data_IF_850283032164
#
_entry.id   IF_850283032164
#
_cell.length_a   1.000
_cell.length_b   1.000
_cell.length_c   1.000
_cell.angle_alpha   90.00
_cell.angle_beta   90.00
_cell.angle_gamma   90.00
#
_symmetry.space_group_name_H-M   'P 1'
#
loop_
_entity.id
_entity.type
_entity.pdbx_description
1 polymer ?
#
# COMPACT_ATOMS: atom_id res chain seq x y z
N UNK A 1 6.87 27.16 23.98
CA UNK A 1 6.42 26.17 23.29
C UNK A 1 7.03 25.93 21.66
N UNK A 2 7.77 24.84 22.22
CA UNK A 2 8.70 24.48 21.00
C UNK A 2 7.52 23.96 19.35
N UNK A 3 7.66 25.21 17.97
CA UNK A 3 6.51 24.43 17.19
C UNK A 3 6.79 23.27 16.51
N UNK A 4 6.12 22.39 16.76
CA UNK A 4 5.95 21.05 16.19
C UNK A 4 6.40 21.73 14.39
N UNK A 5 7.14 21.53 13.31
CA UNK A 5 7.37 21.97 12.74
C UNK A 5 7.46 20.91 11.38
N UNK A 6 6.72 20.54 10.76
CA UNK A 6 7.73 19.51 9.73
C UNK A 6 8.61 19.74 9.05
N UNK A 7 9.26 18.73 8.49
CA UNK A 7 10.44 18.84 7.49
C UNK A 7 10.12 18.40 6.41
N UNK A 8 9.87 19.34 5.60
CA UNK A 8 9.31 18.89 4.46
C UNK A 8 10.47 17.65 3.38
N UNK A 9 11.79 18.26 3.67
CA UNK A 9 12.43 17.36 2.80
C UNK A 9 12.98 15.77 3.32
N UNK A 10 13.30 16.02 4.90
CA UNK A 10 12.95 14.58 5.51
C UNK A 10 11.85 13.95 4.92
N UNK A 11 10.47 14.82 4.95
CA UNK A 11 9.64 13.81 4.84
C UNK A 11 9.44 13.14 3.16
N UNK A 12 10.36 14.41 2.15
CA UNK A 12 9.79 13.57 1.05
C UNK A 12 10.97 12.76 0.93
N UNK A 13 11.90 12.58 1.65
CA UNK A 13 12.85 11.65 1.18
C UNK A 13 12.66 10.39 1.99
N UNK A 14 11.44 10.56 2.81
CA UNK A 14 11.05 9.07 3.41
C UNK A 14 9.71 8.71 2.35
N UNK A 15 9.19 9.45 2.21
CA UNK A 15 8.09 9.12 0.67
C UNK A 15 8.33 8.36 -0.70
N UNK A 16 9.60 8.54 -1.20
CA UNK A 16 10.90 8.50 -1.91
C UNK A 16 11.07 6.89 -1.34
N UNK A 17 11.66 6.85 -0.45
CA UNK A 17 12.38 4.89 -0.03
C UNK A 17 11.10 4.86 0.25
N UNK A 18 9.81 4.86 0.66
CA UNK A 18 9.25 4.22 0.70
C UNK A 18 8.11 3.67 -0.04
N UNK A 19 8.11 4.08 -1.37
CA UNK A 19 7.63 4.02 -2.77
C UNK A 19 8.61 3.25 -3.64
N UNK A 20 10.04 3.62 -3.45
CA UNK A 20 11.23 2.35 -3.92
C UNK A 20 10.66 0.75 -3.58
N UNK A 21 10.84 1.10 -1.93
CA UNK A 21 10.69 -0.77 -1.53
C UNK A 21 8.74 -1.10 -1.99
N UNK A 22 8.27 -0.37 -2.28
CA UNK A 22 6.69 -0.87 -2.48
C UNK A 22 6.66 -1.18 -3.87
N UNK A 23 7.71 -0.31 -4.45
CA UNK A 23 7.76 -1.06 -6.31
C UNK A 23 8.74 -2.45 -6.04
N UNK A 24 9.62 -2.49 -5.28
CA UNK A 24 10.37 -4.13 -5.02
C UNK A 24 9.54 -4.99 -4.59
N UNK A 25 9.15 -4.70 -4.18
CA UNK A 25 7.69 -5.59 -2.88
C UNK A 25 6.43 -5.75 -4.27
N UNK A 26 6.06 -4.88 -4.80
CA UNK A 26 5.12 -5.24 -6.03
C UNK A 26 5.58 -5.93 -7.08
N UNK A 27 6.86 -6.13 -7.59
CA UNK A 27 7.72 -6.43 -8.45
C UNK A 27 7.49 -7.85 -8.54
N UNK A 28 8.55 -7.89 -6.94
CA UNK A 28 8.45 -9.47 -6.24
C UNK A 28 6.99 -10.60 -6.39
N UNK A 29 6.04 -9.68 -6.25
CA UNK A 29 4.93 -10.50 -6.21
C UNK A 29 3.98 -10.89 -7.83
N UNK A 30 4.27 -9.52 -8.32
CA UNK A 30 4.23 -10.36 -10.22
C UNK A 30 5.29 -10.73 -11.32
N UNK A 31 6.15 -11.04 -10.71
CA UNK A 31 6.90 -11.83 -11.39
C UNK A 31 7.18 -13.48 -11.58
N UNK A 32 6.02 -13.86 -11.44
CA UNK A 32 5.52 -15.03 -11.63
C UNK A 32 6.17 -16.29 -10.75
N UNK A 33 6.96 -15.79 -9.61
CA UNK A 33 7.17 -16.64 -8.69
C UNK A 33 6.23 -17.56 -8.26
N UNK A 34 4.87 -17.22 -7.61
CA UNK A 34 4.07 -17.69 -7.18
C UNK A 34 2.87 -18.80 -8.47
N UNK A 35 3.45 -17.74 -9.73
CA UNK A 35 2.20 -18.67 -10.34
C UNK A 35 3.37 -20.19 -10.84
N UNK A 36 4.75 -19.36 -11.34
CA UNK A 36 5.31 -20.74 -11.40
C UNK A 36 5.44 -22.05 -10.27
N UNK A 37 5.25 -21.96 -9.00
CA UNK A 37 5.26 -22.87 -8.20
C UNK A 37 3.75 -23.19 -8.30
N UNK A 38 2.49 -22.58 -8.40
CA UNK A 38 1.07 -22.95 -8.37
C UNK A 38 1.36 -23.86 -10.03
N UNK A 39 2.01 -23.60 -10.64
CA UNK A 39 2.19 -24.59 -12.12
C UNK A 39 3.17 -26.16 -11.63
N UNK A 40 3.81 -25.72 -11.06
CA UNK A 40 4.91 -26.96 -10.35
C UNK A 40 3.95 -28.02 -9.70
N UNK A 41 3.46 -27.53 -9.03
CA UNK A 41 2.77 -28.22 -7.65
C UNK A 41 1.32 -28.32 -8.10
N UNK A 42 0.22 -28.40 -9.71
CA UNK A 42 -0.51 -28.61 -10.61
C UNK A 42 0.04 -30.18 -11.08
N UNK A 43 1.81 -30.11 -11.77
CA UNK A 43 2.54 -30.69 -12.19
C UNK A 43 2.38 -31.89 -11.59
N UNK A 44 2.34 -32.08 -10.78
CA UNK A 44 3.28 -33.37 -9.60
C UNK A 44 1.85 -34.57 -9.36
N UNK A 45 0.79 -34.10 -9.77
CA UNK A 45 -0.08 -35.36 -9.82
C UNK A 45 -0.47 -35.97 -8.61
N UNK A 46 -1.75 -36.52 -8.54
CA UNK A 46 -2.34 -36.66 -8.16
C UNK A 46 -2.70 -37.36 -6.37
N UNK A 47 -1.29 -38.20 -6.26
CA UNK A 47 -0.91 -38.77 -4.75
C UNK A 47 -0.35 -37.57 -3.66
N UNK A 48 -0.84 -36.65 -3.96
CA UNK A 48 -0.47 -35.94 -2.81
C UNK A 48 -1.73 -34.23 -2.48
N UNK A 49 -3.54 -34.91 -3.27
CA UNK A 49 -4.11 -34.21 -3.18
C UNK A 49 -4.65 -33.34 -1.80
N UNK A 50 -4.25 -33.73 -0.68
CA UNK A 50 -4.29 -32.88 0.30
C UNK A 50 -3.19 -31.60 1.01
N UNK A 51 -2.35 -31.94 0.19
CA UNK A 51 -0.66 -31.69 0.50
C UNK A 51 -0.92 -30.34 -1.01
N UNK A 52 -1.26 -30.25 -1.45
CA UNK A 52 -1.19 -29.60 -2.76
C UNK A 52 -2.93 -28.75 -2.92
N UNK A 53 -3.84 -29.03 -2.19
CA UNK A 53 -4.83 -27.92 -1.48
C UNK A 53 -3.98 -27.05 -0.43
N UNK A 54 -3.18 -27.70 0.58
CA UNK A 54 -2.76 -26.75 1.62
C UNK A 54 -1.91 -25.98 1.74
N UNK A 55 -0.97 -26.53 0.67
CA UNK A 55 -0.09 -25.33 -0.21
C UNK A 55 -0.22 -23.95 -1.18
N UNK A 56 -1.76 -24.72 -1.62
CA UNK A 56 -2.62 -23.71 -2.42
C UNK A 56 -3.26 -22.28 -1.30
N UNK A 57 -3.49 -23.04 -0.61
CA UNK A 57 -4.70 -22.13 0.31
C UNK A 57 -3.27 -21.47 1.36
N UNK A 58 -1.89 -21.99 1.52
CA UNK A 58 -1.08 -21.05 2.46
C UNK A 58 -0.40 -20.36 1.04
N UNK A 59 0.09 -20.19 -0.06
CA UNK A 59 -0.04 -19.39 -0.90
C UNK A 59 -1.20 -18.25 -1.14
N UNK A 60 -2.67 -18.34 -1.05
CA UNK A 60 -3.57 -17.57 -1.28
C UNK A 60 -3.71 -16.78 -0.24
N UNK A 61 -3.33 -17.27 1.06
CA UNK A 61 -2.87 -16.80 2.03
C UNK A 61 -2.12 -15.40 2.09
N UNK A 62 -0.96 -16.52 1.93
CA UNK A 62 0.10 -15.26 1.77
C UNK A 62 0.57 -14.42 0.89
N UNK A 63 -0.71 -14.22 -0.34
CA UNK A 63 -0.53 -13.40 -1.35
C UNK A 63 -1.50 -12.33 -0.62
N UNK A 64 -3.04 -12.54 -0.35
CA UNK A 64 -3.30 -12.11 0.36
C UNK A 64 -2.90 -10.85 1.77
N UNK A 65 -2.27 -11.39 2.14
CA UNK A 65 -1.24 -10.88 3.31
C UNK A 65 -0.84 -9.98 3.13
N UNK A 66 0.99 -10.23 1.86
CA UNK A 66 1.19 -9.41 0.73
C UNK A 66 0.57 -8.00 0.13
N UNK A 67 -0.67 -8.32 -0.74
CA UNK A 67 -1.62 -7.71 -0.67
C UNK A 67 -2.21 -6.63 0.37
N UNK A 68 -2.43 -7.06 1.22
CA UNK A 68 -3.15 -6.37 2.76
C UNK A 68 -1.45 -5.38 3.16
N UNK A 69 -0.38 -5.55 2.98
CA UNK A 69 0.66 -5.02 3.64
C UNK A 69 0.96 -4.03 2.55
N UNK A 70 0.71 -4.14 1.08
CA UNK A 70 1.09 -3.27 -0.02
C UNK A 70 0.42 -2.46 0.22
N UNK A 71 -1.20 -2.79 0.42
CA UNK A 71 -2.63 -1.64 0.48
C UNK A 71 -1.96 -0.45 1.89
N UNK A 72 -1.33 -1.03 2.53
CA UNK A 72 -1.22 -0.57 4.04
C UNK A 72 0.42 0.27 3.58
N UNK A 73 0.68 0.11 2.70
CA UNK A 73 2.31 0.58 3.01
C UNK A 73 1.83 2.15 1.88
N UNK A 74 1.08 1.92 0.59
CA UNK A 74 0.57 2.44 -0.16
C UNK A 74 -0.43 3.70 0.98
N UNK A 75 -1.32 3.47 1.59
CA UNK A 75 -2.18 4.10 2.48
C UNK A 75 -1.26 5.08 3.00
N UNK A 76 -0.35 4.42 3.76
CA UNK A 76 0.62 5.28 4.79
C UNK A 76 1.13 6.39 4.35
N UNK A 77 1.51 5.60 3.10
CA UNK A 77 2.83 6.81 1.95
C UNK A 77 1.42 7.92 2.07
N UNK A 78 0.17 7.58 1.08
CA UNK A 78 -0.30 8.64 0.25
C UNK A 78 -0.99 9.22 1.72
N UNK A 79 -1.35 9.08 2.76
CA UNK A 79 -2.15 9.66 4.04
C UNK A 79 -1.02 10.58 4.71
N UNK A 80 0.02 9.85 4.86
CA UNK A 80 1.16 11.05 5.17
C UNK A 80 1.51 12.30 4.74
N UNK A 81 1.63 11.93 3.19
CA UNK A 81 1.45 13.65 2.17
C UNK A 81 0.73 14.35 2.37
N UNK A 82 -0.65 14.06 2.24
CA UNK A 82 -1.84 14.57 2.09
C UNK A 82 -1.77 15.47 3.74
N UNK A 83 -1.73 14.47 4.79
CA UNK A 83 -2.07 15.05 6.30
C UNK A 83 -0.69 16.20 6.76
N UNK A 84 0.61 15.86 5.63
CA UNK A 84 1.37 16.92 6.08
C UNK A 84 1.41 18.12 5.30
N UNK A 85 0.70 17.84 4.07
CA UNK A 85 0.45 19.04 3.15
C UNK A 85 -1.21 19.88 3.86
N UNK A 86 -1.96 19.40 4.71
CA UNK A 86 -3.51 19.62 5.64
C UNK A 86 -2.58 20.68 6.54
N UNK A 87 -1.60 19.73 7.20
CA UNK A 87 -1.32 20.35 8.51
C UNK A 87 -0.15 21.86 8.10
N UNK A 88 0.43 21.63 6.98
CA UNK A 88 1.22 23.25 6.40
C UNK A 88 -0.33 23.90 6.01
N UNK A 89 -1.23 24.05 5.57
CA UNK A 89 -2.41 24.91 4.83
C UNK A 89 -2.81 25.14 6.26
N UNK A 90 -2.77 24.92 7.38
CA UNK A 90 -3.77 25.22 8.43
C UNK A 90 -5.01 24.38 8.76
N UNK A 91 -5.73 23.44 7.84
CA UNK A 91 -6.39 23.25 7.59
C UNK A 91 -6.59 21.55 8.51
N UNK A 92 -7.14 21.86 9.74
CA UNK A 92 -6.65 20.50 10.90
C UNK A 92 -8.19 19.63 10.45
N UNK A 93 -9.00 20.07 9.52
CA UNK A 93 -10.29 19.06 9.15
C UNK A 93 -9.83 18.06 8.40
N UNK A 94 -9.17 18.64 7.27
CA UNK A 94 -8.13 17.57 6.06
C UNK A 94 -7.67 17.20 6.39
N UNK A 95 -7.03 17.03 7.96
CA UNK A 95 -5.61 16.44 7.99
C UNK A 95 -6.26 15.34 8.60
N UNK A 96 -7.61 15.35 9.83
CA UNK A 96 -8.75 14.31 9.94
C UNK A 96 -8.98 13.55 9.23
N UNK A 97 -9.54 13.75 7.95
CA UNK A 97 -10.03 13.33 6.80
C UNK A 97 -9.36 12.25 5.94
N UNK A 98 -7.99 12.97 5.81
CA UNK A 98 -7.25 12.40 5.55
C UNK A 98 -6.68 10.96 6.26
N UNK A 99 -6.28 11.07 7.35
CA UNK A 99 -5.63 10.01 8.43
C UNK A 99 -7.12 8.96 8.90
N UNK A 100 -8.54 9.32 8.38
CA UNK A 100 -9.70 8.18 8.49
C UNK A 100 -9.55 7.58 7.21
N UNK A 101 -9.15 8.33 5.93
CA UNK A 101 -9.78 7.45 4.72
C UNK A 101 -8.27 6.88 4.76
N UNK A 102 -6.93 7.00 4.77
CA UNK A 102 -5.38 6.19 5.01
C UNK A 102 -6.25 5.13 5.84
N UNK A 103 -6.64 4.90 6.64
CA UNK A 103 -7.02 3.65 7.54
C UNK A 103 -7.88 2.79 6.62
N UNK A 104 -8.87 3.65 6.05
CA UNK A 104 -9.79 2.55 5.45
C UNK A 104 -9.14 2.32 3.80
N UNK A 105 -8.61 2.84 3.27
CA UNK A 105 -7.42 2.49 2.07
C UNK A 105 -6.44 1.25 1.94
N UNK A 106 -5.95 1.62 3.45
CA UNK A 106 -5.42 0.14 4.17
C UNK A 106 -5.92 -1.07 4.50
N UNK A 107 -7.35 -0.95 4.94
CA UNK A 107 -8.31 -1.91 5.09
C UNK A 107 -8.20 -2.54 3.55
N UNK A 108 -9.34 -1.82 2.43
CA UNK A 108 -10.19 -1.83 1.43
C UNK A 108 -9.35 -1.90 0.31
N UNK A 109 -7.98 -1.56 0.34
CA UNK A 109 -6.91 -0.89 -0.98
C UNK A 109 -7.62 -0.24 -1.60
N UNK A 110 -9.11 0.65 -1.27
CA UNK A 110 -9.92 1.90 -2.28
C UNK A 110 -8.89 2.63 -1.83
N UNK A 111 -8.42 3.33 -3.08
CA UNK A 111 -7.37 4.47 -3.31
C UNK A 111 -8.25 5.80 -3.83
N UNK A 112 -9.40 5.55 -3.69
CA UNK A 112 -10.03 6.89 -4.90
C UNK A 112 -10.14 8.21 -3.75
N UNK A 113 -10.62 8.06 -2.17
CA UNK A 113 -10.06 9.30 -1.73
C UNK A 113 -9.02 10.34 -2.13
N UNK A 114 -8.07 9.50 -2.53
CA UNK A 114 -6.66 9.84 -2.23
C UNK A 114 -6.24 10.18 -4.03
N UNK A 115 -7.26 9.95 -4.90
CA UNK A 115 -7.05 10.11 -6.37
C UNK A 115 -7.70 11.62 -6.35
N UNK A 116 -8.84 11.62 -6.09
CA UNK A 116 -10.02 13.04 -6.10
C UNK A 116 -8.82 14.11 -5.69
N UNK A 117 -8.44 14.04 -4.52
CA UNK A 117 -7.67 14.99 -3.80
C UNK A 117 -6.68 15.38 -4.47
N UNK A 118 -5.81 14.35 -5.02
CA UNK A 118 -4.58 14.43 -5.72
C UNK A 118 -5.13 15.60 -7.00
N UNK A 119 -6.31 15.35 -7.66
CA UNK A 119 -7.39 16.09 -9.31
C UNK A 119 -7.84 17.14 -8.45
N UNK A 120 -8.14 17.23 -7.60
CA UNK A 120 -8.38 18.64 -6.63
C UNK A 120 -6.78 20.12 -6.73
N UNK A 121 -6.47 19.32 -6.11
CA UNK A 121 -4.96 19.34 -6.00
C UNK A 121 -3.74 20.22 -7.33
N UNK A 122 -4.48 19.41 -8.57
CA UNK A 122 -3.82 20.07 -9.83
C UNK A 122 -4.71 20.54 -10.42
N UNK A 123 -5.86 20.95 -10.67
CA UNK A 123 -6.72 21.61 -11.46
C UNK A 123 -6.53 23.14 -10.47
N UNK A 124 -5.81 23.35 -9.77
CA UNK A 124 -5.60 24.86 -9.38
C UNK A 124 -4.48 25.25 -9.98
N UNK A 125 -4.58 24.90 -10.82
CA UNK A 125 -2.94 25.99 -11.96
C UNK A 125 -3.77 26.90 -13.17
#
# INVERSE_FOLDING_TARGET
>A
MTSWRIDPAGLEGLLTSVETEQMALNGALEEGDFTSIFTGLESAGDMRGDVATALSGLFEDNKEVLQTITSSVAAGANGVAFAARSCAEGNESMAAAVQTEMVRAADTGDFSYFEQLAQQAGEGS
#
